data_IF_317157139066
#
_entry.id   IF_317157139066
#
_cell.length_a   1.000
_cell.length_b   1.000
_cell.length_c   1.000
_cell.angle_alpha   90.00
_cell.angle_beta   90.00
_cell.angle_gamma   90.00
#
_symmetry.space_group_name_H-M   'P 1'
#
loop_
_entity.id
_entity.type
_entity.pdbx_description
1 polymer ?
#
# COMPACT_ATOMS: atom_id res chain seq x y z
N UNK A 1 -1.04 12.62 5.79
CA UNK A 1 0.09 12.65 4.89
C UNK A 1 0.08 11.41 3.64
N UNK A 2 0.56 11.84 2.62
CA UNK A 2 0.10 11.02 1.32
C UNK A 2 0.73 9.30 1.72
N UNK A 3 -0.62 8.50 1.67
CA UNK A 3 -0.07 7.18 1.90
C UNK A 3 -1.31 6.84 3.42
N UNK A 4 -1.76 8.03 4.01
CA UNK A 4 -2.13 7.53 5.51
C UNK A 4 -3.59 6.85 4.84
N UNK A 5 -4.01 6.34 5.94
CA UNK A 5 -5.69 5.56 6.31
C UNK A 5 -6.51 6.46 6.47
N UNK A 6 -7.47 7.17 6.25
CA UNK A 6 -8.72 7.70 7.05
C UNK A 6 -9.85 6.51 6.85
N UNK A 7 -10.12 6.55 7.86
CA UNK A 7 -11.88 6.06 8.34
C UNK A 7 -12.75 6.67 8.21
N UNK A 8 -13.98 6.44 7.58
CA UNK A 8 -14.93 7.38 7.52
C UNK A 8 -16.01 7.03 8.65
N UNK A 9 -16.49 7.85 9.65
CA UNK A 9 -17.13 7.63 10.61
C UNK A 9 -18.67 8.30 10.39
N UNK A 10 -19.67 8.32 10.27
CA UNK A 10 -20.96 9.08 10.22
C UNK A 10 -22.22 8.06 11.01
N UNK A 11 -22.87 8.64 11.81
CA UNK A 11 -24.05 7.74 12.09
C UNK A 11 -23.92 6.30 12.66
N UNK A 12 -23.16 6.81 13.94
CA UNK A 12 -22.43 5.81 14.19
C UNK A 12 -21.72 4.82 13.92
N UNK A 13 -21.72 4.13 12.30
CA UNK A 13 -20.62 3.61 11.68
C UNK A 13 -19.54 4.10 10.88
N UNK A 14 -18.68 3.12 10.42
CA UNK A 14 -17.82 3.25 9.69
C UNK A 14 -18.00 2.57 8.57
N UNK A 15 -17.96 3.47 7.39
CA UNK A 15 -18.72 3.74 6.36
C UNK A 15 -18.16 3.58 4.97
N UNK A 16 -16.33 3.90 4.88
CA UNK A 16 -15.52 4.21 3.82
C UNK A 16 -14.02 4.37 4.72
N UNK A 17 -13.04 3.44 3.75
CA UNK A 17 -11.71 4.12 3.93
C UNK A 17 -11.22 5.06 2.76
N UNK A 18 -10.11 5.91 3.35
CA UNK A 18 -9.35 6.25 1.93
C UNK A 18 -7.88 6.70 2.47
N UNK A 19 -7.55 6.37 1.09
CA UNK A 19 -5.85 6.58 0.78
C UNK A 19 -5.76 8.07 0.57
N UNK A 20 -4.91 8.86 1.24
CA UNK A 20 -4.36 10.06 0.96
C UNK A 20 -3.36 10.11 0.11
N UNK A 21 -3.66 10.75 -0.61
CA UNK A 21 -2.89 11.04 -2.13
C UNK A 21 -2.03 12.35 -2.55
N UNK A 22 -2.21 13.09 -1.45
CA UNK A 22 -1.52 14.72 -1.16
C UNK A 22 -1.27 15.27 -0.15
N UNK A 23 -0.50 15.76 0.08
CA UNK A 23 -0.48 16.65 1.37
C UNK A 23 -1.42 17.85 1.81
N UNK A 24 -1.65 17.71 2.68
CA UNK A 24 -2.81 18.76 2.94
C UNK A 24 -1.91 20.21 2.63
N UNK A 25 -2.84 20.76 1.65
CA UNK A 25 -2.96 22.27 0.92
C UNK A 25 -4.08 23.11 1.68
N UNK A 26 -3.24 24.22 2.30
CA UNK A 26 -4.24 25.55 1.85
C UNK A 26 -5.35 25.97 1.29
N UNK A 27 -6.60 25.60 1.52
CA UNK A 27 -7.92 25.75 0.63
C UNK A 27 -9.04 26.76 1.56
N UNK A 28 -9.69 27.31 0.49
CA UNK A 28 -10.67 27.45 1.07
C UNK A 28 -12.47 26.55 1.14
N UNK A 29 -12.93 26.88 2.50
CA UNK A 29 -13.89 26.20 2.62
C UNK A 29 -14.76 25.61 1.70
N UNK A 30 -14.89 24.73 1.46
CA UNK A 30 -16.21 24.54 -0.08
C UNK A 30 -17.74 25.13 0.24
N UNK A 31 -17.69 25.55 -1.04
CA UNK A 31 -19.32 26.75 -1.07
C UNK A 31 -20.21 25.40 -0.53
N UNK A 32 -21.25 26.20 0.46
CA UNK A 32 -22.43 25.11 1.03
C UNK A 32 -21.93 23.93 2.10
N UNK A 33 -20.65 23.73 2.15
CA UNK A 33 -20.63 23.12 3.40
C UNK A 33 -21.21 22.98 4.88
N UNK A 34 -21.44 24.34 5.49
CA UNK A 34 -22.19 24.62 6.45
C UNK A 34 -23.39 25.37 6.37
N UNK A 35 -24.01 25.36 5.23
CA UNK A 35 -24.95 26.26 4.64
C UNK A 35 -25.01 27.91 5.34
N UNK A 36 -26.06 27.97 6.00
CA UNK A 36 -25.91 29.29 6.42
C UNK A 36 -25.58 29.67 7.69
N UNK A 37 -24.79 28.62 8.52
CA UNK A 37 -25.00 28.52 9.71
C UNK A 37 -23.46 28.68 10.52
N UNK A 38 -22.65 29.26 9.30
CA UNK A 38 -21.06 29.84 9.49
C UNK A 38 -19.96 29.37 10.32
N UNK A 39 -20.05 28.21 10.74
CA UNK A 39 -19.72 27.04 11.73
C UNK A 39 -18.32 26.86 11.53
N UNK A 40 -17.63 27.04 10.31
CA UNK A 40 -16.36 26.95 10.00
C UNK A 40 -15.66 28.00 9.04
N UNK A 41 -14.61 28.46 9.43
CA UNK A 41 -13.72 29.42 8.81
C UNK A 41 -13.74 29.18 7.50
N UNK A 42 -13.77 30.63 6.54
CA UNK A 42 -13.25 30.19 5.30
C UNK A 42 -11.82 29.73 4.88
N UNK A 43 -11.16 30.28 5.63
CA UNK A 43 -9.55 29.40 5.51
C UNK A 43 -9.42 28.10 6.01
N UNK A 44 -8.85 27.20 5.54
CA UNK A 44 -8.49 25.98 5.63
C UNK A 44 -7.65 24.98 5.33
N UNK A 45 -7.92 23.35 5.39
CA UNK A 45 -6.84 22.77 4.42
C UNK A 45 -8.08 21.52 3.74
N UNK A 46 -7.60 21.26 2.44
CA UNK A 46 -8.19 20.11 2.07
C UNK A 46 -7.09 19.13 2.10
N UNK A 47 -7.50 17.70 2.25
CA UNK A 47 -6.59 16.72 1.63
C UNK A 47 -7.38 16.12 0.62
N UNK A 48 -6.43 15.62 -0.43
CA UNK A 48 -6.80 15.22 -1.84
C UNK A 48 -6.78 13.11 -1.08
N UNK A 49 -8.11 12.44 -1.03
CA UNK A 49 -8.30 11.26 -0.66
C UNK A 49 -8.71 10.49 -1.80
N UNK A 50 -8.23 9.07 -2.09
CA UNK A 50 -8.71 8.25 -3.09
C UNK A 50 -9.68 7.25 -1.87
N UNK A 51 -10.98 7.00 -2.44
CA UNK A 51 -11.96 6.59 -1.29
C UNK A 51 -12.52 5.16 -1.89
N UNK A 52 -12.90 4.63 -0.71
CA UNK A 52 -13.14 2.87 -0.82
C UNK A 52 -14.29 3.07 0.02
N UNK A 53 -15.69 3.44 -0.28
CA UNK A 53 -17.03 3.46 0.43
C UNK A 53 -16.91 1.35 1.09
N UNK A 54 -17.42 0.86 2.19
CA UNK A 54 -18.28 -0.07 2.46
C UNK A 54 -19.91 -0.45 1.90
N UNK A 55 -19.50 -1.82 1.59
CA UNK A 55 -20.91 -2.00 1.43
C UNK A 55 -21.65 -2.30 2.24
N UNK A 56 -21.14 -2.90 2.97
CA UNK A 56 -21.75 -3.17 4.64
C UNK A 56 -20.76 -2.46 5.72
N UNK A 57 -21.31 -1.15 5.97
CA UNK A 57 -20.83 -0.53 7.20
C UNK A 57 -20.95 -1.16 8.78
N UNK A 58 -19.66 -1.18 8.42
CA UNK A 58 -19.38 -1.61 10.50
C UNK A 58 -19.90 -0.92 11.13
N UNK A 59 -20.52 -1.39 12.00
CA UNK A 59 -21.24 -0.82 13.39
C UNK A 59 -20.46 -0.43 14.32
N UNK A 60 -19.74 0.62 14.71
CA UNK A 60 -18.77 0.88 16.23
C UNK A 60 -19.38 -0.04 16.87
N UNK A 61 -20.79 -0.03 17.66
CA UNK A 61 -21.21 -1.00 18.84
C UNK A 61 -20.60 -2.57 18.71
N UNK A 62 -20.15 -3.34 17.29
CA UNK A 62 -20.23 -4.75 16.88
C UNK A 62 -18.29 -4.50 17.34
N UNK A 63 -17.58 -3.87 16.95
CA UNK A 63 -16.35 -3.55 17.14
C UNK A 63 -16.16 -3.55 18.33
N UNK A 64 -16.90 -2.61 19.62
CA UNK A 64 -16.20 -1.43 20.48
C UNK A 64 -15.39 -2.39 21.51
N UNK A 65 -16.32 -3.56 21.68
CA UNK A 65 -15.40 -4.58 23.00
C UNK A 65 -13.72 -4.67 22.74
N UNK A 66 -13.53 -4.74 21.51
CA UNK A 66 -12.60 -5.07 21.04
C UNK A 66 -11.58 -3.90 20.71
N UNK A 67 -12.23 -2.44 20.23
CA UNK A 67 -10.95 -1.79 20.37
C UNK A 67 -11.10 -0.86 21.51
N UNK A 68 -11.96 -0.67 22.80
CA UNK A 68 -12.04 -0.37 23.52
C UNK A 68 -10.38 -0.09 24.62
N UNK A 69 -9.88 -1.78 24.39
CA UNK A 69 -8.52 -1.94 25.35
C UNK A 69 -7.27 -1.07 24.58
N UNK A 70 -7.59 -0.06 23.35
CA UNK A 70 -6.49 0.04 23.03
C UNK A 70 -6.73 1.68 22.70
N UNK A 71 -8.05 2.14 23.25
CA UNK A 71 -8.82 3.58 23.15
C UNK A 71 -7.66 4.37 23.87
N UNK A 72 -7.27 5.59 23.07
CA UNK A 72 -5.82 6.80 23.00
C UNK A 72 -6.23 7.12 24.42
N UNK A 73 -5.35 7.54 25.50
CA UNK A 73 -5.54 8.38 26.49
C UNK A 73 -6.16 9.82 26.25
N UNK A 74 -5.34 10.43 25.26
CA UNK A 74 -5.45 11.85 24.62
C UNK A 74 -6.06 11.74 22.81
N UNK A 75 -6.97 12.37 22.58
CA UNK A 75 -7.11 12.64 21.46
C UNK A 75 -7.50 11.23 20.90
N UNK A 76 -8.50 10.78 21.41
CA UNK A 76 -9.09 9.60 20.89
C UNK A 76 -10.45 9.87 20.25
N UNK A 77 -10.64 9.54 19.31
CA UNK A 77 -12.16 9.93 18.55
C UNK A 77 -13.18 9.21 19.46
N UNK A 78 -13.26 8.31 20.25
CA UNK A 78 -14.65 7.70 21.07
C UNK A 78 -14.18 7.95 22.74
N UNK A 79 -15.27 8.11 23.53
CA UNK A 79 -15.29 8.21 24.74
C UNK A 79 -15.28 6.61 25.49
N UNK A 80 -14.72 6.72 26.66
CA UNK A 80 -14.90 5.19 27.57
C UNK A 80 -15.84 4.43 27.30
N UNK A 81 -16.95 4.91 27.09
CA UNK A 81 -18.58 4.81 26.96
C UNK A 81 -18.87 4.31 25.23
N UNK A 82 -17.85 4.37 24.33
CA UNK A 82 -18.14 4.41 23.34
C UNK A 82 -18.91 5.42 21.87
N UNK A 83 -19.24 6.55 22.91
CA UNK A 83 -19.59 7.57 22.14
C UNK A 83 -18.54 8.62 21.49
N UNK A 84 -18.97 8.73 19.76
CA UNK A 84 -18.00 9.93 19.89
C UNK A 84 -17.39 10.86 20.53
N UNK A 85 -16.67 11.56 19.86
CA UNK A 85 -15.71 12.90 20.51
C UNK A 85 -16.29 13.83 19.52
N UNK A 86 -16.46 15.25 19.66
CA UNK A 86 -17.07 16.08 19.16
C UNK A 86 -15.15 16.81 18.35
N UNK A 87 -15.21 16.57 17.01
CA UNK A 87 -14.31 16.91 16.63
C UNK A 87 -14.60 16.12 14.54
N UNK A 88 -13.40 16.69 14.24
CA UNK A 88 -13.39 16.31 12.58
C UNK A 88 -12.61 14.93 12.13
N UNK A 89 -11.12 15.37 12.93
CA UNK A 89 -9.78 14.14 12.40
C UNK A 89 -9.35 13.93 13.36
N UNK A 90 -9.23 12.21 14.21
CA UNK A 90 -9.02 11.79 14.80
C UNK A 90 -7.51 11.05 14.89
N UNK A 91 -6.23 11.08 15.11
CA UNK A 91 -5.46 9.85 15.29
C UNK A 91 -6.09 8.37 15.64
N UNK A 92 -6.08 7.26 14.55
CA UNK A 92 -6.29 6.39 14.45
C UNK A 92 -5.51 5.25 14.70
N UNK A 93 -5.36 4.66 16.24
CA UNK A 93 -4.19 3.43 16.68
C UNK A 93 -4.43 2.65 15.79
N UNK A 94 -2.93 1.82 15.91
CA UNK A 94 -3.02 0.40 14.95
C UNK A 94 -3.92 -0.59 14.74
N UNK A 95 -4.10 -1.00 16.13
CA UNK A 95 -5.33 -1.97 16.83
C UNK A 95 -6.46 -1.54 16.03
N UNK A 96 -6.85 -0.54 16.22
CA UNK A 96 -8.44 0.24 15.84
C UNK A 96 -8.74 -0.22 14.43
N UNK A 97 -6.89 0.19 13.51
CA UNK A 97 -7.25 -0.08 11.91
C UNK A 97 -7.42 -1.00 11.90
N UNK A 98 -6.63 -2.26 12.78
CA UNK A 98 -6.80 -3.85 12.21
C UNK A 98 -7.89 -4.56 12.71
N UNK A 99 -8.62 -4.21 13.65
CA UNK A 99 -10.13 -4.52 13.85
C UNK A 99 -11.17 -4.06 12.92
N UNK A 100 -10.95 -3.09 12.22
CA UNK A 100 -11.48 -2.59 11.54
C UNK A 100 -11.56 -3.14 9.91
N UNK A 101 -10.43 -3.56 9.82
CA UNK A 101 -10.03 -4.17 8.58
C UNK A 101 -10.15 -5.57 8.83
N UNK A 102 -10.40 -6.53 9.94
CA UNK A 102 -10.70 -7.86 10.19
C UNK A 102 -12.39 -8.04 10.22
N UNK A 103 -12.68 -7.04 10.35
CA UNK A 103 -14.58 -6.79 10.60
C UNK A 103 -14.92 -6.42 9.16
N UNK A 104 -13.77 -6.17 8.01
CA UNK A 104 -14.51 -6.64 6.32
C UNK A 104 -13.91 -7.37 5.96
N UNK A 105 -13.92 -8.52 6.09
CA UNK A 105 -12.96 -10.01 5.92
C UNK A 105 -14.44 -10.51 5.23
N UNK A 106 -15.39 -10.26 5.77
CA UNK A 106 -16.57 -11.55 4.98
C UNK A 106 -17.05 -10.50 3.54
N UNK A 107 -17.25 -9.07 3.26
CA UNK A 107 -17.21 -8.01 2.44
C UNK A 107 -15.87 -8.48 1.49
N UNK A 108 -14.89 -8.68 1.68
CA UNK A 108 -13.65 -9.15 0.51
C UNK A 108 -14.17 -10.74 0.10
N UNK A 109 -14.28 -11.73 0.71
CA UNK A 109 -14.87 -12.79 0.29
C UNK A 109 -16.14 -13.02 -0.25
N UNK A 110 -17.27 -12.01 -0.56
CA UNK A 110 -18.54 -11.75 -0.90
C UNK A 110 -17.55 -11.15 -2.28
N UNK A 111 -17.20 -10.09 -2.34
CA UNK A 111 -16.85 -9.43 -3.64
C UNK A 111 -15.95 -10.28 -4.64
N UNK A 112 -15.23 -10.78 -3.87
CA UNK A 112 -14.92 -12.05 -4.82
C UNK A 112 -15.85 -12.88 -5.42
N UNK A 113 -16.54 -12.83 -4.64
CA UNK A 113 -17.48 -14.58 -5.47
C UNK A 113 -18.93 -13.81 -6.16
N UNK A 114 -18.96 -12.85 -5.65
CA UNK A 114 -20.08 -12.02 -6.37
C UNK A 114 -19.50 -11.34 -8.30
N UNK A 115 -18.37 -10.89 -8.20
CA UNK A 115 -17.52 -10.25 -9.48
C UNK A 115 -17.28 -11.92 -10.25
N UNK A 116 -17.80 -13.31 -9.66
CA UNK A 116 -18.11 -13.95 -10.57
C UNK A 116 -18.69 -14.55 -10.90
N UNK A 117 -20.04 -14.21 -10.67
CA UNK A 117 -21.37 -14.45 -10.33
C UNK A 117 -22.64 -13.29 -11.64
N UNK A 118 -21.95 -12.45 -11.71
CA UNK A 118 -23.14 -11.26 -12.22
C UNK A 118 -22.94 -11.62 -13.29
N UNK A 119 -23.77 -11.23 -14.48
CA UNK A 119 -24.38 -11.73 -16.02
C UNK A 119 -24.46 -9.79 -16.44
N UNK A 120 -24.20 -9.48 -16.71
CA UNK A 120 -24.23 -8.10 -18.59
C UNK A 120 -25.51 -7.44 -18.25
N UNK A 121 -26.40 -7.49 -17.86
CA UNK A 121 -27.84 -6.38 -17.88
C UNK A 121 -28.28 -4.95 -17.12
N UNK A 122 -27.25 -4.45 -16.13
CA UNK A 122 -27.71 -3.07 -15.74
C UNK A 122 -27.49 -2.20 -16.17
N UNK A 123 -28.03 -0.50 -16.56
CA UNK A 123 -26.98 0.23 -17.35
C UNK A 123 -26.18 1.06 -16.75
N UNK A 124 -25.45 1.02 -16.62
CA UNK A 124 -23.87 1.49 -16.11
C UNK A 124 -24.10 2.64 -15.91
N UNK A 125 -24.75 3.61 -16.73
CA UNK A 125 -25.31 5.61 -16.74
C UNK A 125 -25.50 5.72 -15.35
N UNK A 126 -26.41 5.51 -14.57
CA UNK A 126 -27.30 5.95 -13.50
C UNK A 126 -26.10 6.00 -12.19
N UNK A 127 -24.75 5.75 -12.45
CA UNK A 127 -24.30 5.29 -11.35
C UNK A 127 -22.61 6.19 -11.24
N UNK A 128 -22.75 6.70 -12.32
CA UNK A 128 -21.25 7.40 -12.93
C UNK A 128 -21.29 9.11 -12.89
N UNK A 129 -22.33 9.14 -12.43
CA UNK A 129 -22.44 10.88 -12.47
C UNK A 129 -22.39 11.37 -11.07
N UNK A 130 -22.51 10.47 -9.94
CA UNK A 130 -22.14 11.03 -8.51
C UNK A 130 -20.92 10.69 -8.17
N UNK A 131 -19.91 10.21 -8.26
CA UNK A 131 -18.78 9.47 -7.60
C UNK A 131 -17.46 9.37 -8.96
N UNK A 132 -16.40 10.11 -8.86
CA UNK A 132 -15.12 10.42 -9.28
C UNK A 132 -14.95 9.38 -10.26
N UNK A 133 -13.91 9.21 -11.58
CA UNK A 133 -13.04 8.24 -12.13
C UNK A 133 -13.96 6.58 -12.75
N UNK A 134 -14.41 7.11 -13.50
CA UNK A 134 -15.47 5.56 -14.29
C UNK A 134 -14.67 4.59 -13.97
N UNK A 135 -15.60 3.39 -13.77
CA UNK A 135 -15.31 2.02 -13.48
C UNK A 135 -13.86 1.91 -14.89
N UNK A 136 -14.10 1.79 -15.44
CA UNK A 136 -13.48 1.39 -16.92
C UNK A 136 -12.31 2.64 -16.50
N UNK A 137 -12.44 3.63 -16.32
CA UNK A 137 -10.47 4.36 -15.97
C UNK A 137 -10.03 3.65 -14.46
N UNK A 138 -11.10 3.59 -13.81
CA UNK A 138 -10.31 2.39 -12.64
C UNK A 138 -9.54 1.25 -12.83
N UNK A 139 -10.07 0.30 -13.71
CA UNK A 139 -9.86 -1.23 -14.40
C UNK A 139 -9.05 -1.11 -15.36
N UNK A 140 -8.67 0.50 -16.25
CA UNK A 140 -7.84 0.89 -17.19
C UNK A 140 -6.41 1.49 -16.39
N UNK A 141 -6.54 1.91 -14.62
CA UNK A 141 -5.05 2.04 -13.61
C UNK A 141 -4.63 1.10 -13.35
N UNK A 142 -5.80 0.40 -13.07
CA UNK A 142 -5.54 -1.43 -12.39
C UNK A 142 -4.39 -1.74 -13.36
N UNK A 143 -4.90 -2.17 -14.38
CA UNK A 143 -4.56 -2.60 -15.92
C UNK A 143 -2.90 -2.38 -15.96
N UNK A 144 -2.97 -0.92 -16.22
CA UNK A 144 -1.53 -0.16 -16.32
C UNK A 144 -0.71 -0.31 -14.89
N UNK A 145 -0.82 -0.53 -13.82
CA UNK A 145 0.04 -0.82 -12.63
C UNK A 145 -0.17 -1.99 -12.96
N UNK A 146 -1.01 -3.24 -13.17
CA UNK A 146 0.10 -4.81 -13.54
C UNK A 146 0.93 -4.43 -14.64
N UNK A 147 0.68 -4.28 -15.51
CA UNK A 147 1.60 -3.68 -17.14
C UNK A 147 2.63 -3.36 -16.35
N UNK A 148 2.84 -2.02 -15.37
CA UNK A 148 3.83 -2.08 -14.95
C UNK A 148 5.08 -3.16 -13.83
N UNK A 149 4.19 -3.61 -13.08
CA UNK A 149 4.43 -4.15 -12.44
C UNK A 149 5.46 -5.33 -13.42
N UNK A 150 5.01 -6.09 -14.52
CA UNK A 150 5.09 -7.53 -14.96
C UNK A 150 6.44 -6.84 -15.98
N UNK A 151 6.14 -5.58 -16.47
CA UNK A 151 7.34 -5.18 -17.49
C UNK A 151 8.56 -4.75 -16.22
N UNK A 152 8.62 -4.39 -15.20
CA UNK A 152 9.35 -4.24 -14.18
C UNK A 152 10.06 -5.60 -13.74
N UNK A 153 9.24 -6.51 -13.21
CA UNK A 153 9.58 -8.21 -13.18
C UNK A 153 10.52 -8.46 -14.20
N UNK A 154 10.23 -8.05 -15.68
CA UNK A 154 10.92 -8.69 -16.57
C UNK A 154 12.48 -8.13 -16.82
N UNK A 155 12.57 -6.75 -16.66
CA UNK A 155 13.44 -5.86 -16.85
C UNK A 155 14.44 -6.27 -15.19
N UNK A 156 14.16 -7.07 -14.38
CA UNK A 156 15.06 -6.92 -13.26
C UNK A 156 15.36 -8.30 -13.59
N UNK A 157 14.83 -9.28 -14.14
CA UNK A 157 15.02 -10.72 -14.23
C UNK A 157 16.41 -10.62 -15.94
N UNK A 158 16.13 -9.79 -16.55
CA UNK A 158 16.85 -9.50 -17.62
C UNK A 158 18.35 -8.76 -17.10
N UNK A 159 18.24 -7.79 -16.29
CA UNK A 159 19.40 -7.21 -15.81
C UNK A 159 20.28 -8.46 -14.72
N UNK A 160 19.55 -9.48 -14.42
CA UNK A 160 20.45 -10.44 -13.92
C UNK A 160 20.78 -11.47 -14.98
N UNK A 161 20.40 -11.93 -16.05
CA UNK A 161 20.92 -12.37 -17.12
C UNK A 161 22.00 -12.10 -17.95
N UNK A 162 22.24 -10.49 -18.36
CA UNK A 162 23.27 -9.72 -18.69
C UNK A 162 24.43 -9.62 -17.80
N UNK A 163 24.46 -9.93 -16.35
CA UNK A 163 25.36 -9.62 -15.07
C UNK A 163 26.03 -11.34 -14.83
N UNK A 164 24.79 -12.31 -14.85
CA UNK A 164 25.99 -14.11 -14.49
C UNK A 164 26.08 -14.50 -16.00
N UNK A 165 26.57 -15.38 -15.61
CA UNK A 165 27.15 -16.35 -16.94
C UNK A 165 26.11 -17.24 -17.12
N UNK A 166 25.94 -18.07 -18.37
CA UNK A 166 24.42 -18.64 -19.36
C UNK A 166 24.29 -19.95 -18.38
N UNK A 167 25.23 -20.46 -17.46
CA UNK A 167 25.05 -21.30 -16.95
C UNK A 167 24.06 -21.46 -15.31
N UNK A 168 23.99 -20.00 -15.37
CA UNK A 168 23.09 -19.05 -13.77
C UNK A 168 22.08 -19.33 -14.08
N UNK A 169 21.43 -19.15 -15.82
CA UNK A 169 20.36 -18.08 -16.16
C UNK A 169 19.15 -18.92 -15.75
N UNK A 170 19.15 -20.27 -15.41
CA UNK A 170 18.25 -21.28 -14.37
C UNK A 170 17.57 -21.02 -13.26
N UNK A 171 18.42 -20.27 -12.84
CA UNK A 171 18.10 -20.31 -11.54
C UNK A 171 17.41 -19.00 -11.09
N UNK A 172 17.29 -17.99 -12.12
CA UNK A 172 16.25 -17.08 -12.05
C UNK A 172 15.00 -17.47 -12.49
N UNK A 173 14.46 -17.46 -11.42
CA UNK A 173 13.20 -17.69 -11.46
C UNK A 173 12.02 -16.68 -10.66
N UNK A 174 10.63 -16.50 -11.27
CA UNK A 174 9.90 -15.74 -10.93
C UNK A 174 9.24 -16.20 -10.30
N UNK A 175 8.83 -16.00 -8.94
CA UNK A 175 8.03 -16.38 -8.01
C UNK A 175 6.88 -16.33 -8.15
N UNK A 176 5.83 -16.80 -9.08
CA UNK A 176 4.56 -17.02 -9.51
C UNK A 176 3.78 -17.30 -8.64
N UNK A 177 2.28 -15.99 -8.44
CA UNK A 177 0.93 -17.22 -7.35
C UNK A 177 1.27 -18.53 -8.02
N UNK A 178 1.88 -19.48 -7.17
CA UNK A 178 1.32 -20.90 -7.75
C UNK A 178 0.14 -21.22 -7.22
N UNK A 179 -0.16 -22.23 -7.76
CA UNK A 179 -1.69 -23.11 -7.47
C UNK A 179 -1.34 -23.96 -6.73
N UNK A 180 -1.23 -23.69 -5.47
CA UNK A 180 -0.45 -24.98 -4.23
C UNK A 180 -0.23 -24.60 -3.27
N UNK A 181 -0.54 -25.30 -2.57
CA UNK A 181 -0.81 -25.18 -0.75
C UNK A 181 0.25 -24.60 -0.28
N UNK A 182 1.28 -24.22 -0.65
CA UNK A 182 2.17 -23.20 0.23
C UNK A 182 2.48 -21.88 -0.38
N UNK A 183 1.57 -21.50 -1.65
CA UNK A 183 2.14 -20.68 -2.81
C UNK A 183 1.84 -19.17 -2.75
N UNK A 184 2.69 -18.40 -3.21
CA UNK A 184 2.90 -16.73 -3.53
C UNK A 184 1.62 -15.85 -3.41
N UNK A 185 0.78 -15.85 -2.11
CA UNK A 185 0.19 -14.54 -1.48
C UNK A 185 1.10 -14.50 -0.17
N UNK A 186 2.62 -14.11 -0.06
CA UNK A 186 2.55 -13.50 0.93
C UNK A 186 4.08 -14.09 1.67
N UNK A 187 5.10 -14.46 0.80
CA UNK A 187 6.36 -14.60 1.15
C UNK A 187 7.48 -12.95 0.92
N UNK A 188 6.85 -12.39 0.32
CA UNK A 188 7.52 -10.73 0.36
C UNK A 188 8.44 -10.78 -0.46
N UNK A 189 8.68 -11.20 -1.65
CA UNK A 189 9.74 -11.20 -2.90
C UNK A 189 9.15 -11.68 -4.67
N UNK A 190 9.74 -11.53 -5.32
CA UNK A 190 8.95 -11.55 -6.13
C UNK A 190 9.67 -12.29 -7.53
N UNK A 191 10.94 -12.24 -7.06
CA UNK A 191 12.33 -12.99 -8.02
C UNK A 191 13.20 -13.83 -6.86
N UNK A 192 13.55 -15.15 -7.34
CA UNK A 192 14.95 -15.97 -6.94
C UNK A 192 15.89 -15.80 -8.01
N UNK A 193 17.32 -15.24 -7.70
CA UNK A 193 18.11 -14.93 -8.50
C UNK A 193 19.41 -15.66 -7.27
N UNK A 194 20.52 -15.52 -8.31
CA UNK A 194 22.07 -15.70 -7.83
C UNK A 194 22.73 -14.63 -7.59
N UNK A 195 23.82 -14.59 -6.78
CA UNK A 195 24.94 -13.32 -6.53
C UNK A 195 26.50 -14.69 -6.59
N UNK A 196 27.22 -13.65 -7.52
CA UNK A 196 28.48 -14.42 -7.23
C UNK A 196 29.39 -13.30 -6.24
N UNK A 197 30.19 -13.49 -5.46
CA UNK A 197 31.01 -13.19 -4.64
C UNK A 197 32.75 -12.72 -5.70
N UNK A 198 33.25 -11.90 -5.18
CA UNK A 198 34.52 -11.95 -5.74
C UNK A 198 35.78 -12.90 -5.60
N UNK A 199 35.21 -14.13 -4.31
CA UNK A 199 35.83 -15.59 -4.92
C UNK A 199 35.03 -16.42 -5.87
N UNK A 200 34.17 -16.21 -6.29
CA UNK A 200 33.41 -16.55 -7.41
C UNK A 200 32.20 -17.93 -7.32
N UNK A 201 32.28 -17.79 -5.30
CA UNK A 201 31.03 -18.67 -4.37
C UNK A 201 29.52 -18.00 -4.49
N UNK A 202 28.51 -18.72 -5.28
CA UNK A 202 27.41 -18.17 -5.67
C UNK A 202 26.14 -18.40 -4.59
N UNK A 203 25.74 -17.44 -4.17
CA UNK A 203 24.50 -17.36 -2.94
C UNK A 203 23.40 -17.00 -3.79
N UNK A 204 22.21 -18.07 -3.40
CA UNK A 204 20.89 -17.60 -3.44
C UNK A 204 20.27 -16.14 -3.21
N UNK A 205 19.89 -15.69 -3.90
CA UNK A 205 18.84 -14.28 -3.20
C UNK A 205 17.56 -14.16 -3.86
N UNK A 206 16.87 -13.14 -3.22
CA UNK A 206 15.38 -13.29 -2.51
C UNK A 206 14.87 -11.59 -3.31
N UNK A 207 14.45 -11.62 -4.25
CA UNK A 207 14.23 -10.31 -4.55
C UNK A 207 12.88 -9.71 -5.11
N UNK A 208 12.53 -8.31 -4.28
CA UNK A 208 11.25 -7.88 -4.62
C UNK A 208 11.26 -6.78 -5.27
N UNK A 209 10.29 -6.14 -6.43
CA UNK A 209 10.57 -5.11 -7.43
C UNK A 209 9.57 -4.50 -6.81
N UNK A 210 10.17 -3.40 -7.19
CA UNK A 210 9.28 -1.79 -7.21
C UNK A 210 9.34 -1.18 -8.53
N UNK A 211 8.49 -1.54 -9.66
CA UNK A 211 8.11 -0.75 -10.57
C UNK A 211 7.66 1.03 -10.64
N UNK A 212 7.78 1.72 -11.24
CA UNK A 212 7.42 2.98 -11.64
C UNK A 212 7.43 3.36 -13.02
N UNK A 213 6.73 4.20 -13.67
CA UNK A 213 6.31 4.55 -14.78
C UNK A 213 7.15 6.43 -14.92
N UNK A 214 7.45 6.78 -13.66
CA UNK A 214 7.98 7.91 -13.56
C UNK A 214 9.30 7.59 -12.83
N UNK A 215 10.30 9.09 -12.88
CA UNK A 215 11.63 9.27 -12.39
C UNK A 215 11.15 9.38 -10.91
N UNK A 216 10.86 8.35 -9.89
CA UNK A 216 10.28 8.55 -8.83
C UNK A 216 11.59 7.74 -7.22
N UNK A 217 12.00 8.78 -6.45
CA UNK A 217 12.76 8.39 -5.32
C UNK A 217 12.10 7.28 -4.40
N UNK A 218 10.52 7.56 -4.33
CA UNK A 218 10.09 6.78 -3.61
C UNK A 218 9.33 5.68 -4.03
N UNK A 219 8.88 4.69 -3.09
CA UNK A 219 8.56 3.57 -2.96
C UNK A 219 7.72 3.06 -2.19
N UNK A 220 6.58 2.18 -2.53
CA UNK A 220 6.13 1.62 -1.50
C UNK A 220 5.84 -0.12 -0.74
N UNK A 221 6.34 -0.31 0.22
CA UNK A 221 6.31 -1.37 0.84
C UNK A 221 5.24 -1.95 1.68
N UNK A 222 5.24 -3.33 1.83
CA UNK A 222 3.97 -3.64 2.98
C UNK A 222 5.30 -4.23 3.75
N UNK A 223 4.58 -4.52 4.89
CA UNK A 223 4.58 -5.64 6.51
C UNK A 223 5.30 -6.52 6.15
N UNK A 224 5.15 -7.74 5.31
CA UNK A 224 5.93 -8.46 4.52
C UNK A 224 6.97 -8.79 4.33
N UNK A 225 6.84 -7.25 3.25
CA UNK A 225 8.38 -7.55 2.09
C UNK A 225 9.23 -6.33 2.87
N UNK A 226 9.19 -5.65 4.32
CA UNK A 226 9.76 -5.22 5.36
C UNK A 226 10.44 -6.48 6.07
N UNK A 227 9.45 -7.09 7.07
CA UNK A 227 10.00 -8.50 7.38
C UNK A 227 10.50 -9.35 6.86
N UNK A 228 10.70 -9.65 5.45
CA UNK A 228 11.27 -10.23 4.44
C UNK A 228 12.83 -9.89 4.48
N UNK A 229 12.85 -8.12 4.22
CA UNK A 229 14.51 -7.90 4.67
C UNK A 229 14.55 -8.05 6.20
N UNK A 230 14.02 -7.54 6.81
CA UNK A 230 14.80 -8.21 8.57
C UNK A 230 14.86 -9.85 8.45
N UNK A 231 14.59 -10.77 8.21
CA UNK A 231 14.44 -12.35 8.02
C UNK A 231 15.49 -12.26 7.43
N UNK A 232 15.87 -12.53 5.84
CA UNK A 232 16.81 -12.55 4.79
C UNK A 232 18.16 -12.07 4.78
N UNK A 233 17.72 -10.37 5.12
CA UNK A 233 18.85 -10.18 5.61
C UNK A 233 20.24 -9.82 4.13
N UNK A 234 21.03 -10.69 4.03
CA UNK A 234 22.15 -10.81 2.86
C UNK A 234 21.83 -10.78 1.90
N UNK A 235 20.45 -11.88 1.87
CA UNK A 235 20.21 -13.03 0.93
C UNK A 235 18.87 -11.64 0.56
N UNK A 236 18.51 -10.48 0.84
CA UNK A 236 17.49 -9.83 0.38
C UNK A 236 17.70 -8.63 -0.49
N UNK A 237 17.05 -8.39 -1.32
CA UNK A 237 17.38 -7.40 -2.74
C UNK A 237 15.93 -6.62 -2.55
N UNK A 238 15.80 -4.96 -2.87
CA UNK A 238 14.64 -4.57 -3.55
C UNK A 238 15.39 -4.47 -4.67
N UNK A 239 14.60 -4.71 -5.39
CA UNK A 239 14.90 -4.31 -6.99
C UNK A 239 13.89 -3.17 -7.21
N UNK A 240 14.53 -1.80 -7.31
CA UNK A 240 13.85 -0.21 -8.05
C UNK A 240 13.96 0.10 -9.07
N UNK A 241 12.77 -0.44 -9.77
CA UNK A 241 12.91 0.27 -11.59
C UNK A 241 11.92 1.55 -11.30
N UNK A 242 12.79 2.24 -12.50
CA UNK A 242 12.23 3.75 -12.67
C UNK A 242 12.17 3.58 -14.36
N UNK A 243 11.05 4.83 -15.13
CA UNK A 243 10.85 4.91 -16.16
C UNK A 243 10.73 3.60 -17.07
N UNK A 244 10.40 2.43 -16.20
CA UNK A 244 9.54 1.11 -16.80
C UNK A 244 8.95 1.55 -18.34
N UNK A 245 9.61 0.77 -18.98
CA UNK A 245 9.37 0.51 -20.64
C UNK A 245 9.65 2.03 -21.01
N UNK A 246 10.37 2.65 -21.01
CA UNK A 246 11.17 4.08 -21.29
C UNK A 246 12.79 4.01 -21.77
N UNK A 247 13.30 4.34 -23.07
CA UNK A 247 14.47 3.99 -23.28
C UNK A 247 15.76 4.39 -22.29
N UNK A 248 15.04 5.56 -21.12
CA UNK A 248 16.02 5.30 -20.28
C UNK A 248 15.69 4.89 -18.67
N UNK A 249 15.07 4.04 -19.24
CA UNK A 249 14.79 2.54 -17.69
C UNK A 249 15.84 2.90 -16.93
N UNK A 250 16.05 3.00 -15.34
CA UNK A 250 16.77 2.50 -14.82
C UNK A 250 16.05 1.23 -13.30
N UNK A 251 17.71 0.93 -13.42
CA UNK A 251 17.26 -0.11 -12.18
C UNK A 251 18.34 -0.14 -10.85
N UNK A 252 17.95 0.08 -9.78
CA UNK A 252 18.43 0.59 -8.77
C UNK A 252 18.38 -1.43 -7.87
N UNK A 253 19.49 -1.43 -7.35
CA UNK A 253 19.44 -2.65 -6.62
C UNK A 253 19.84 -2.25 -5.65
N UNK A 254 19.38 -2.69 -4.07
CA UNK A 254 19.41 -2.43 -2.64
C UNK A 254 19.56 -2.85 -1.92
N UNK A 255 20.31 -3.18 -1.03
CA UNK A 255 21.12 -4.79 -0.37
C UNK A 255 21.09 -3.63 1.13
N UNK A 256 22.11 -4.68 2.27
CA UNK A 256 22.29 -4.47 3.17
C UNK A 256 21.88 -4.14 4.65
N UNK A 257 20.70 -5.31 4.82
CA UNK A 257 20.38 -5.66 5.38
C UNK A 257 20.24 -6.33 7.07
N UNK A 258 21.75 -6.62 6.83
CA UNK A 258 21.82 -7.08 7.79
C UNK A 258 21.80 -6.68 9.04
N UNK A 259 22.29 -5.37 9.06
CA UNK A 259 22.94 -4.72 10.47
C UNK A 259 21.37 -4.25 11.37
N UNK A 260 19.66 -5.05 10.68
CA UNK A 260 18.51 -4.70 11.27
C UNK A 260 18.04 -5.91 11.97
N UNK A 261 17.30 -5.98 12.99
CA UNK A 261 17.03 -6.49 13.62
C UNK A 261 14.98 -6.58 13.90
N UNK A 262 14.87 -5.44 13.33
CA UNK A 262 13.77 -5.43 13.31
C UNK A 262 13.15 -4.34 12.42
N UNK A 263 11.65 -4.61 11.84
CA UNK A 263 11.70 -3.09 10.92
C UNK A 263 11.34 -1.68 11.78
N UNK A 264 11.49 -1.39 12.53
CA UNK A 264 11.73 0.18 12.82
C UNK A 264 13.14 0.10 12.92
N UNK A 265 13.87 -0.79 12.95
CA UNK A 265 15.28 -0.13 12.88
C UNK A 265 15.87 0.15 11.70
N UNK A 266 15.24 -1.08 10.49
CA UNK A 266 15.50 -0.65 9.11
C UNK A 266 15.04 0.57 8.64
N UNK A 267 13.72 0.88 9.15
CA UNK A 267 12.96 2.37 8.83
C UNK A 267 13.89 2.95 9.27
N UNK A 268 13.89 3.23 10.61
CA UNK A 268 15.45 4.43 11.37
C UNK A 268 16.51 4.11 10.44
N UNK A 269 17.16 3.07 10.18
CA UNK A 269 18.40 3.05 9.65
C UNK A 269 19.06 3.09 8.28
N UNK A 270 18.30 2.48 7.39
CA UNK A 270 18.29 2.12 6.21
C UNK A 270 17.96 3.80 5.25
N UNK A 271 16.43 3.99 5.81
CA UNK A 271 15.57 4.54 4.94
C UNK A 271 15.71 6.10 5.63
N UNK A 272 15.59 7.46 4.55
CA UNK A 272 15.49 8.61 5.23
C UNK A 272 14.46 8.71 5.18
N UNK A 273 12.94 8.93 5.38
CA UNK A 273 11.87 8.86 5.89
C UNK A 273 10.60 7.47 5.57
N UNK A 274 10.09 7.29 6.44
CA UNK A 274 8.86 6.22 6.02
C UNK A 274 7.04 7.10 6.64
N UNK A 275 6.38 6.80 6.20
CA UNK A 275 5.27 7.11 7.08
C UNK A 275 3.98 5.80 7.44
N UNK A 276 3.73 5.69 8.28
CA UNK A 276 3.34 4.06 8.94
C UNK A 276 1.96 3.24 8.17
N UNK A 277 1.17 3.92 7.72
CA UNK A 277 -0.12 3.60 7.28
C UNK A 277 0.08 2.82 5.74
N UNK A 278 1.18 2.83 5.38
CA UNK A 278 1.59 1.43 4.62
C UNK A 278 3.08 2.04 3.71
N UNK A 279 4.37 1.32 4.33
CA UNK A 279 5.49 1.66 4.45
C UNK A 279 5.87 2.76 3.06
N UNK A 280 5.31 3.63 3.15
CA UNK A 280 6.33 5.02 1.99
C UNK A 280 7.53 4.85 1.92
N UNK A 281 8.48 4.85 1.33
CA UNK A 281 9.87 4.84 1.80
C UNK A 281 10.62 5.93 0.74
N UNK A 282 11.34 6.52 1.11
CA UNK A 282 12.06 7.39 0.56
C UNK A 282 13.89 6.63 0.49
N UNK A 283 14.69 6.36 -0.53
CA UNK A 283 15.89 5.90 -0.51
C UNK A 283 16.74 7.17 -0.19
N UNK A 284 17.85 6.99 0.59
CA UNK A 284 18.95 8.14 1.20
C UNK A 284 19.80 8.59 -0.56
N UNK A 285 20.06 9.54 -0.75
CA UNK A 285 20.81 9.96 -1.84
C UNK A 285 22.05 9.25 -1.88
N UNK A 286 23.18 8.20 -1.19
CA UNK A 286 23.49 6.91 -1.84
C UNK A 286 22.88 5.98 -2.28
N UNK A 287 21.68 5.27 -2.37
CA UNK A 287 20.73 4.19 -2.40
C UNK A 287 20.02 4.88 -3.68
N UNK A 288 20.15 6.13 -4.52
CA UNK A 288 18.66 6.35 -5.31
C UNK A 288 19.43 7.01 -6.49
#
# INVERSE_FOLDING_TARGET
MPGDVVYHYVNQKFVARSMVIAPAMSHKKPEGLDGERGLWNEDGWQVRLDMHEFTDPIQRKEIWSSMKPYRPNKYSAFKDNGNGNQGYLFPCPEDWARIIEESLVEENDEIEKQLTLVDADEPIETITERYGISEEKRVEIAKRKEEVGEAAEKAVMNYFREILPEEYHTEIKQVSKGSGKNAGHGVGYDIQAVEIDDQGITSPILVEVKGTSKNSSTMFMTSKELESAVIFKEQYRIARVTNVGQDNEKIHIISGFDGYDSIDDLLKGKFQSYRSTAYQINLKDEDA
#
